data_IF_958736984919
#
_entry.id   IF_958736984919
#
_cell.length_a   1.000
_cell.length_b   1.000
_cell.length_c   1.000
_cell.angle_alpha   90.00
_cell.angle_beta   90.00
_cell.angle_gamma   90.00
#
_symmetry.space_group_name_H-M   'P 1'
#
loop_
_entity.id
_entity.type
_entity.pdbx_description
1 polymer ?
#
# COMPACT_ATOMS: atom_id res chain seq x y z
N UNK A 1 -40.56 -21.82 24.68
CA UNK A 1 -39.57 -22.22 23.68
C UNK A 1 -39.06 -21.54 23.05
N UNK A 2 -39.89 -20.28 22.93
CA UNK A 2 -38.89 -19.78 21.88
C UNK A 2 -37.91 -18.56 22.61
N UNK A 3 -38.13 -18.02 23.36
CA UNK A 3 -37.38 -17.14 23.85
C UNK A 3 -35.68 -17.20 23.94
N UNK A 4 -35.81 -18.79 24.79
CA UNK A 4 -34.45 -18.95 25.17
C UNK A 4 -33.33 -19.60 23.99
N UNK A 5 -34.06 -20.51 22.71
CA UNK A 5 -33.78 -20.40 21.65
C UNK A 5 -32.97 -19.05 21.30
N UNK A 6 -33.66 -18.00 20.48
CA UNK A 6 -33.19 -16.39 20.40
C UNK A 6 -32.23 -15.44 21.08
N UNK A 7 -31.84 -16.13 22.46
CA UNK A 7 -30.98 -15.37 23.71
C UNK A 7 -30.00 -16.57 23.14
N UNK A 8 -29.52 -17.97 22.94
CA UNK A 8 -28.15 -18.80 22.46
C UNK A 8 -28.17 -18.05 21.32
N UNK A 9 -28.61 -18.43 20.16
CA UNK A 9 -28.57 -17.85 18.90
C UNK A 9 -27.90 -16.36 18.66
N UNK A 10 -28.06 -15.38 19.75
CA UNK A 10 -27.48 -13.90 19.83
C UNK A 10 -26.06 -14.63 20.56
N UNK A 11 -26.31 -14.94 21.70
CA UNK A 11 -24.86 -15.35 22.21
C UNK A 11 -24.06 -15.98 21.11
N UNK A 12 -24.05 -16.64 20.28
CA UNK A 12 -23.12 -17.50 19.69
C UNK A 12 -22.77 -16.60 18.77
N UNK A 13 -23.55 -15.86 18.47
CA UNK A 13 -23.25 -14.77 16.89
C UNK A 13 -22.38 -13.91 17.82
N UNK A 14 -22.23 -13.07 18.79
CA UNK A 14 -21.88 -12.46 19.41
C UNK A 14 -20.36 -12.95 19.84
N UNK A 15 -20.27 -14.43 20.02
CA UNK A 15 -19.22 -14.94 20.17
C UNK A 15 -18.29 -15.16 18.90
N UNK A 16 -18.57 -15.08 17.52
CA UNK A 16 -18.06 -15.08 16.63
C UNK A 16 -17.09 -13.58 16.26
N UNK A 17 -17.57 -12.87 16.92
CA UNK A 17 -17.08 -11.56 16.56
C UNK A 17 -16.16 -10.80 17.60
N UNK A 18 -15.74 -12.02 18.33
CA UNK A 18 -14.36 -11.65 19.07
C UNK A 18 -13.36 -11.39 19.02
N UNK A 19 -12.49 -10.96 18.86
CA UNK A 19 -10.91 -10.21 18.18
C UNK A 19 -10.02 -11.04 18.93
N UNK A 20 -9.79 -11.76 18.51
CA UNK A 20 -8.85 -12.65 19.00
C UNK A 20 -7.45 -11.37 19.82
N UNK A 21 -7.47 -10.32 19.54
CA UNK A 21 -6.69 -9.72 20.65
C UNK A 21 -7.14 -8.44 20.74
N UNK A 22 -6.69 -7.93 21.95
CA UNK A 22 -7.27 -6.30 22.39
C UNK A 22 -6.23 -5.47 22.26
N UNK A 23 -7.00 -3.85 22.04
CA UNK A 23 -5.94 -2.93 21.90
C UNK A 23 -4.89 -2.52 22.56
N UNK A 24 -4.51 -3.28 23.82
CA UNK A 24 -3.22 -3.21 24.69
C UNK A 24 -2.11 -3.67 24.13
N UNK A 25 -1.00 -3.30 24.58
CA UNK A 25 0.35 -3.83 23.98
C UNK A 25 0.66 -5.51 24.24
N UNK A 26 0.20 -5.93 25.69
CA UNK A 26 0.44 -6.82 26.16
C UNK A 26 -0.57 -8.08 25.24
N UNK A 27 -1.85 -8.35 25.11
CA UNK A 27 -2.43 -8.75 23.69
C UNK A 27 -1.84 -8.58 22.75
N UNK A 28 -1.40 -7.59 21.90
CA UNK A 28 -0.64 -7.26 20.60
C UNK A 28 0.85 -8.00 20.54
N UNK A 29 1.58 -7.93 21.45
CA UNK A 29 3.05 -8.44 21.32
C UNK A 29 2.97 -9.96 21.62
N UNK A 30 1.91 -10.46 21.96
CA UNK A 30 1.61 -11.93 22.07
C UNK A 30 1.31 -12.76 20.78
N UNK A 31 1.50 -11.75 19.85
CA UNK A 31 0.86 -11.79 18.28
C UNK A 31 2.21 -12.88 17.67
N UNK A 32 2.45 -14.17 17.43
CA UNK A 32 2.99 -14.81 17.20
C UNK A 32 3.48 -14.41 15.60
N UNK A 33 4.71 -14.78 15.30
CA UNK A 33 5.23 -14.51 13.66
C UNK A 33 4.34 -15.32 12.95
N UNK A 34 3.68 -14.96 12.07
CA UNK A 34 3.06 -16.37 11.11
C UNK A 34 4.27 -17.27 10.60
N UNK A 35 3.96 -18.28 10.85
CA UNK A 35 5.06 -19.27 9.91
C UNK A 35 5.54 -19.24 8.31
N UNK A 36 4.48 -18.86 7.50
CA UNK A 36 5.34 -18.42 6.24
C UNK A 36 6.06 -17.18 6.29
N UNK A 37 5.76 -16.07 6.94
CA UNK A 37 6.48 -14.94 6.75
C UNK A 37 7.96 -15.04 7.18
N UNK A 38 7.93 -15.68 8.10
CA UNK A 38 9.44 -16.06 8.37
C UNK A 38 9.89 -17.17 7.42
N UNK A 39 9.00 -17.95 6.74
CA UNK A 39 10.09 -18.90 5.79
C UNK A 39 10.00 -18.40 4.72
N UNK A 40 9.83 -17.36 4.30
CA UNK A 40 9.27 -16.97 2.64
C UNK A 40 10.80 -15.82 2.40
N UNK A 41 11.60 -15.55 3.63
CA UNK A 41 12.98 -14.73 3.56
C UNK A 41 13.29 -13.77 2.47
N UNK A 42 12.44 -13.75 1.62
CA UNK A 42 12.85 -12.53 0.47
C UNK A 42 11.40 -11.88 -0.31
N UNK A 43 11.01 -11.32 0.12
CA UNK A 43 9.78 -10.11 -0.73
C UNK A 43 10.24 -9.45 -1.40
N UNK A 44 9.77 -8.65 -2.53
CA UNK A 44 9.65 -7.63 -3.31
C UNK A 44 8.87 -6.68 -3.01
N UNK A 45 8.90 -5.42 -2.94
CA UNK A 45 8.58 -4.28 -2.82
C UNK A 45 8.46 -3.36 -3.71
N UNK A 46 7.05 -2.43 -4.03
CA UNK A 46 7.41 -1.60 -5.36
C UNK A 46 6.80 0.04 -4.44
N UNK A 47 7.52 1.06 -4.94
CA UNK A 47 7.33 2.65 -5.19
C UNK A 47 6.90 2.37 -6.57
N UNK A 48 5.64 2.69 -6.73
CA UNK A 48 4.43 2.96 -7.97
C UNK A 48 3.39 3.46 -7.60
N UNK A 49 3.40 4.74 -8.19
CA UNK A 49 2.05 5.70 -8.14
C UNK A 49 2.05 6.94 -8.92
N UNK A 50 1.82 8.09 -8.48
CA UNK A 50 1.21 9.49 -9.22
C UNK A 50 2.87 9.91 -9.73
N UNK A 51 3.76 10.27 -8.61
CA UNK A 51 4.86 10.50 -8.52
C UNK A 51 5.90 9.94 -9.69
N UNK A 52 5.52 8.71 -10.15
CA UNK A 52 6.27 7.87 -11.20
C UNK A 52 6.23 8.35 -12.66
N UNK A 53 5.08 9.05 -12.57
CA UNK A 53 4.72 9.97 -14.06
C UNK A 53 5.66 10.77 -14.55
N UNK A 54 6.17 11.88 -13.66
CA UNK A 54 7.59 12.52 -14.22
C UNK A 54 8.65 11.81 -14.32
N UNK A 55 8.56 10.72 -13.62
CA UNK A 55 10.21 9.66 -13.98
C UNK A 55 11.09 10.51 -13.89
N UNK A 56 11.10 11.46 -12.18
CA UNK A 56 12.40 12.27 -12.11
C UNK A 56 12.69 12.22 -10.67
N UNK A 57 13.78 12.16 -10.31
CA UNK A 57 14.41 11.89 -8.58
C UNK A 57 13.54 10.54 -8.12
N UNK A 58 12.69 11.02 -6.75
CA UNK A 58 12.73 9.86 -6.00
C UNK A 58 10.80 9.82 -6.24
N UNK A 59 10.51 9.34 -4.67
CA UNK A 59 8.95 9.37 -4.68
C UNK A 59 8.55 10.70 -3.73
N UNK A 60 9.28 11.09 -3.32
CA UNK A 60 9.70 12.27 -2.49
C UNK A 60 9.39 13.89 -4.06
N UNK A 61 9.11 13.21 -5.20
CA UNK A 61 9.28 14.03 -6.08
C UNK A 61 8.01 15.65 -5.54
N UNK A 62 6.90 15.27 -5.61
CA UNK A 62 5.92 16.34 -4.63
C UNK A 62 6.76 17.06 -3.69
N UNK A 63 6.96 16.32 -2.43
CA UNK A 63 7.76 17.35 -1.07
C UNK A 63 9.00 18.11 -1.67
N UNK A 64 10.25 17.35 -2.53
CA UNK A 64 11.28 18.03 -3.04
C UNK A 64 10.63 19.02 -4.50
N UNK A 65 9.68 19.08 -4.94
CA UNK A 65 9.51 20.24 -5.65
C UNK A 65 8.90 21.43 -4.74
N UNK A 66 8.01 21.02 -4.12
CA UNK A 66 7.38 21.96 -3.11
C UNK A 66 7.97 22.52 -2.34
N UNK A 67 8.94 21.89 -1.81
CA UNK A 67 9.93 22.83 -0.91
C UNK A 67 11.30 23.35 -2.03
N UNK A 68 11.08 23.90 -3.13
CA UNK A 68 11.65 24.82 -3.81
C UNK A 68 13.17 24.35 -4.37
N UNK A 69 13.63 22.67 -3.71
CA UNK A 69 14.36 22.30 -4.47
C UNK A 69 14.96 22.62 -6.06
N UNK A 70 16.14 23.13 -6.23
CA UNK A 70 16.40 23.82 -7.21
C UNK A 70 16.03 22.90 -8.54
N UNK A 71 16.97 21.13 -8.60
CA UNK A 71 16.78 20.69 -9.57
C UNK A 71 15.62 20.21 -10.04
N UNK A 72 14.23 20.27 -9.07
CA UNK A 72 12.74 19.90 -9.21
C UNK A 72 11.86 20.63 -9.85
N UNK A 73 12.28 21.98 -9.16
CA UNK A 73 11.78 23.70 -9.72
C UNK A 73 12.16 23.60 -11.35
N UNK A 74 13.46 23.16 -11.83
CA UNK A 74 13.96 23.71 -12.98
C UNK A 74 13.72 22.28 -14.08
N UNK A 75 13.40 21.22 -13.48
CA UNK A 75 12.69 20.11 -14.23
C UNK A 75 11.18 20.63 -14.77
N UNK A 76 10.19 20.96 -13.62
CA UNK A 76 9.02 21.48 -14.16
C UNK A 76 8.96 22.76 -14.75
N UNK A 77 10.05 23.57 -14.76
CA UNK A 77 9.66 24.69 -15.09
C UNK A 77 9.87 24.49 -17.16
N UNK A 78 10.97 23.38 -17.35
CA UNK A 78 11.44 22.83 -18.42
C UNK A 78 10.19 22.01 -19.18
N UNK A 79 9.82 21.23 -18.36
CA UNK A 79 8.84 20.40 -19.02
C UNK A 79 7.71 20.47 -18.89
N UNK A 80 6.77 21.04 -17.88
CA UNK A 80 5.67 21.52 -17.78
C UNK A 80 5.12 22.74 -18.02
N UNK A 81 3.67 22.96 -17.92
CA UNK A 81 2.91 24.64 -18.37
C UNK A 81 3.57 25.51 -17.18
N UNK A 82 3.25 26.49 -17.20
CA UNK A 82 3.29 27.28 -16.19
C UNK A 82 1.76 26.75 -15.31
N UNK A 83 2.16 27.22 -13.90
CA UNK A 83 0.93 26.52 -13.25
C UNK A 83 1.13 25.76 -12.98
N UNK A 84 1.52 24.43 -13.30
CA UNK A 84 1.19 23.01 -13.12
C UNK A 84 0.99 22.81 -12.10
N UNK A 85 0.10 22.09 -11.55
CA UNK A 85 0.16 21.40 -10.26
C UNK A 85 0.32 19.74 -10.15
N UNK A 86 1.02 19.34 -8.89
CA UNK A 86 1.17 17.93 -8.45
C UNK A 86 0.21 17.56 -8.78
N UNK A 87 -1.26 17.98 -8.71
CA UNK A 87 -2.53 17.41 -9.07
C UNK A 87 -2.86 16.50 -10.30
N UNK A 88 -2.31 17.23 -10.95
CA UNK A 88 -2.26 17.03 -12.82
C UNK A 88 -1.70 16.42 -13.33
N UNK A 89 -0.76 15.10 -12.39
CA UNK A 89 -0.22 13.93 -12.70
C UNK A 89 -1.27 13.01 -12.41
N UNK A 90 -2.10 12.94 -11.74
CA UNK A 90 -2.91 11.98 -11.12
C UNK A 90 -3.82 11.41 -12.54
N UNK A 91 -4.63 12.21 -13.28
CA UNK A 91 -5.29 11.62 -14.61
C UNK A 91 -3.97 11.02 -15.85
N UNK A 92 -2.74 11.33 -15.23
CA UNK A 92 -1.81 11.07 -16.21
C UNK A 92 -1.06 9.47 -15.93
N UNK A 93 -1.18 9.19 -14.60
CA UNK A 93 -0.99 7.96 -14.45
C UNK A 93 -2.21 6.79 -14.60
N UNK A 94 -1.71 6.75 -16.09
CA UNK A 94 -2.66 5.41 -16.75
C UNK A 94 -2.65 3.80 -16.71
N UNK A 95 -1.20 3.76 -16.17
CA UNK A 95 -0.91 2.80 -16.71
C UNK A 95 -1.01 1.56 -17.49
N UNK A 96 -0.81 1.96 -18.67
CA UNK A 96 -1.31 1.67 -20.25
C UNK A 96 -0.36 0.61 -20.22
N UNK A 97 0.34 -0.05 -20.17
CA UNK A 97 1.18 -1.25 -20.12
C UNK A 97 1.25 -1.60 -18.98
N UNK A 98 0.52 -1.53 -17.98
CA UNK A 98 0.56 -2.32 -16.88
C UNK A 98 -0.05 -4.10 -17.14
N UNK A 99 1.15 -4.85 -16.81
CA UNK A 99 0.49 -6.26 -16.55
C UNK A 99 0.98 -7.08 -15.74
N UNK A 100 -0.12 -6.83 -14.80
CA UNK A 100 0.10 -7.90 -13.17
C UNK A 100 0.90 -9.46 -13.38
N UNK A 101 0.15 -10.15 -14.40
CA UNK A 101 0.62 -11.33 -14.60
C UNK A 101 2.22 -11.18 -14.91
N UNK A 102 2.38 -10.54 -15.70
CA UNK A 102 3.89 -10.37 -16.27
C UNK A 102 4.48 -9.99 -15.29
N UNK A 103 4.28 -9.05 -14.06
CA UNK A 103 5.07 -8.53 -13.16
C UNK A 103 5.32 -10.11 -12.02
N UNK A 104 3.97 -10.55 -12.29
CA UNK A 104 3.67 -12.31 -10.97
C UNK A 104 5.38 -12.81 -11.45
N UNK A 105 4.99 -13.41 -12.80
CA UNK A 105 6.24 -14.08 -13.52
C UNK A 105 7.31 -14.24 -13.17
N UNK A 106 8.06 -12.40 -13.13
CA UNK A 106 9.15 -11.95 -12.72
C UNK A 106 9.29 -12.45 -11.34
N UNK A 107 8.72 -11.48 -10.65
CA UNK A 107 9.02 -11.99 -8.79
C UNK A 107 8.76 -13.28 -8.59
N UNK A 108 8.39 -13.85 -9.20
CA UNK A 108 8.32 -15.49 -8.76
C UNK A 108 9.25 -15.69 -9.61
N UNK A 109 9.69 -15.79 -10.37
CA UNK A 109 11.08 -16.10 -11.18
C UNK A 109 12.20 -15.55 -10.53
N UNK A 110 12.42 -14.28 -9.54
CA UNK A 110 13.57 -14.04 -8.33
C UNK A 110 13.57 -14.56 -7.29
N UNK A 111 12.88 -15.81 -7.43
CA UNK A 111 12.84 -16.49 -5.81
C UNK A 111 12.05 -16.02 -4.56
N UNK A 112 11.17 -14.56 -5.18
CA UNK A 112 10.09 -13.90 -4.01
C UNK A 112 9.25 -14.66 -3.57
N UNK A 113 8.96 -14.62 -1.71
CA UNK A 113 7.63 -15.57 -1.97
C UNK A 113 7.10 -14.72 -0.98
#
# INVERSE_FOLDING_TARGET
MNHLTGILIVVYLLSLVQSKYTPDWNSLDSRQLPAWFDEAKVGIFLHWGVFSVPGFGSEWFWWLWASEYEGYVNFMKKNFKPDFSYQEFAPKFTAEFYNPEKWAEIFEASGAK
#
